data_IF_385461993618
#
_entry.id   IF_385461993618
#
_cell.length_a   1.000
_cell.length_b   1.000
_cell.length_c   1.000
_cell.angle_alpha   90.00
_cell.angle_beta   90.00
_cell.angle_gamma   90.00
#
_symmetry.space_group_name_H-M   'P 1'
#
loop_
_entity.id
_entity.type
_entity.pdbx_description
1 polymer ?
#
# COMPACT_ATOMS: atom_id res chain seq x y z
N UNK A 1 16.43 -31.90 -2.32
CA UNK A 1 15.51 -31.57 -1.53
C UNK A 1 16.47 -30.06 -1.06
N UNK A 2 15.04 -29.21 -1.31
CA UNK A 2 15.23 -27.85 -0.71
C UNK A 2 15.08 -27.61 1.12
N UNK A 3 15.55 -26.62 1.33
CA UNK A 3 15.89 -25.91 2.76
C UNK A 3 14.17 -26.19 3.76
N UNK A 4 13.34 -26.42 2.74
CA UNK A 4 11.61 -27.01 3.51
C UNK A 4 11.59 -28.67 4.03
N UNK A 5 12.54 -29.29 2.70
CA UNK A 5 12.07 -30.52 2.98
C UNK A 5 11.25 -31.01 1.54
N UNK A 6 11.53 -30.20 0.92
CA UNK A 6 10.52 -30.50 -0.49
C UNK A 6 11.36 -30.91 -1.91
N UNK A 7 10.80 -32.18 -2.15
CA UNK A 7 12.01 -32.89 -3.60
C UNK A 7 11.88 -31.96 -4.42
N UNK A 8 13.07 -31.56 -5.18
CA UNK A 8 12.98 -30.54 -6.46
C UNK A 8 13.68 -31.25 -7.25
N UNK A 9 14.34 -30.43 -8.39
CA UNK A 9 15.20 -31.07 -9.49
C UNK A 9 16.44 -30.68 -8.79
N UNK A 10 17.54 -31.54 -9.06
CA UNK A 10 19.20 -31.23 -8.58
C UNK A 10 19.91 -30.17 -8.89
N UNK A 11 20.60 -29.79 -7.84
CA UNK A 11 21.38 -28.14 -8.72
C UNK A 11 22.76 -29.08 -9.63
N UNK A 12 23.07 -27.64 -10.61
CA UNK A 12 23.59 -28.53 -11.75
C UNK A 12 25.23 -28.68 -11.01
N UNK A 13 25.62 -28.80 -9.98
CA UNK A 13 26.58 -29.16 -8.97
C UNK A 13 26.63 -30.28 -8.34
N UNK A 14 25.70 -31.14 -8.17
CA UNK A 14 25.18 -32.22 -7.72
C UNK A 14 25.66 -33.25 -8.77
N UNK A 15 26.44 -34.48 -8.20
CA UNK A 15 27.04 -35.87 -8.62
C UNK A 15 26.38 -36.98 -7.76
N UNK A 16 26.64 -37.90 -8.49
CA UNK A 16 26.11 -39.54 -8.40
C UNK A 16 26.89 -39.87 -6.95
N UNK A 17 25.80 -40.52 -6.10
CA UNK A 17 26.78 -41.67 -5.25
C UNK A 17 26.95 -43.15 -5.47
N UNK A 18 27.89 -43.49 -5.05
CA UNK A 18 27.81 -44.62 -5.02
C UNK A 18 26.77 -46.14 -4.44
N UNK A 19 26.37 -47.13 -4.84
CA UNK A 19 25.15 -47.69 -4.09
C UNK A 19 25.35 -48.28 -2.63
N UNK A 20 26.67 -47.86 -2.36
CA UNK A 20 26.84 -48.08 -0.84
C UNK A 20 27.17 -46.76 -0.05
N UNK A 21 26.75 -45.64 -0.31
CA UNK A 21 26.72 -44.71 0.18
C UNK A 21 26.10 -44.07 1.35
N UNK A 22 26.88 -44.13 2.30
CA UNK A 22 26.26 -44.34 3.46
C UNK A 22 26.95 -43.04 4.48
N UNK A 23 27.20 -42.01 3.72
CA UNK A 23 27.38 -40.79 4.08
C UNK A 23 26.32 -39.74 4.37
N UNK A 24 26.43 -38.51 5.01
CA UNK A 24 25.77 -37.55 5.09
C UNK A 24 26.12 -36.57 4.07
N UNK A 25 24.97 -36.17 3.94
CA UNK A 25 24.80 -34.97 2.53
C UNK A 25 25.41 -33.82 2.74
N UNK A 26 26.51 -33.54 1.22
CA UNK A 26 27.64 -32.44 1.19
C UNK A 26 26.93 -31.31 0.15
N UNK A 27 28.07 -30.62 -0.43
CA UNK A 27 27.61 -29.85 -1.16
C UNK A 27 27.63 -30.38 -2.66
N UNK A 28 28.29 -31.35 -3.09
CA UNK A 28 28.67 -32.18 -3.60
C UNK A 28 27.80 -33.31 -4.00
N UNK A 29 26.59 -33.92 -2.68
CA UNK A 29 25.84 -34.83 -2.87
C UNK A 29 24.93 -34.27 -1.97
N UNK A 30 23.61 -33.16 -2.64
CA UNK A 30 22.96 -32.77 -2.01
C UNK A 30 21.95 -33.67 -1.57
N UNK A 31 21.55 -33.67 0.30
CA UNK A 31 20.35 -34.32 0.39
C UNK A 31 18.98 -34.68 -0.84
N UNK A 32 18.49 -35.82 -0.71
CA UNK A 32 17.59 -36.49 -1.62
C UNK A 32 17.94 -37.78 -1.70
N UNK A 33 16.91 -38.44 -2.94
CA UNK A 33 17.37 -39.73 -3.56
C UNK A 33 17.68 -39.96 -4.79
N UNK A 34 18.84 -41.07 -4.46
CA UNK A 34 20.03 -41.06 -5.68
C UNK A 34 19.54 -42.56 -6.37
N UNK A 35 19.53 -42.76 -7.76
CA UNK A 35 19.47 -43.71 -8.69
C UNK A 35 18.27 -44.14 -8.69
N UNK A 36 17.67 -45.45 -9.35
CA UNK A 36 16.47 -45.92 -9.87
C UNK A 36 15.37 -45.76 -8.83
N UNK A 37 14.27 -45.83 -9.34
CA UNK A 37 13.05 -45.92 -8.51
C UNK A 37 12.79 -47.07 -7.77
N UNK A 38 13.50 -48.16 -8.09
CA UNK A 38 13.14 -49.51 -7.68
C UNK A 38 14.46 -49.80 -6.59
N UNK A 39 15.20 -48.98 -6.70
CA UNK A 39 16.42 -49.21 -5.77
C UNK A 39 17.46 -47.94 -5.67
N UNK A 40 16.36 -47.25 -5.07
CA UNK A 40 17.26 -45.82 -4.75
C UNK A 40 18.55 -45.68 -3.56
N UNK A 41 19.05 -44.80 -3.16
CA UNK A 41 19.35 -44.79 -1.69
C UNK A 41 19.26 -43.17 -2.02
N UNK A 42 19.02 -43.39 -0.31
CA UNK A 42 18.60 -42.18 0.39
C UNK A 42 19.48 -41.63 1.13
N UNK A 43 20.10 -40.15 0.27
CA UNK A 43 21.47 -39.12 1.16
C UNK A 43 20.35 -38.25 1.88
N UNK A 44 20.71 -38.31 3.36
CA UNK A 44 19.96 -37.51 4.90
C UNK A 44 20.99 -36.43 4.53
N UNK A 45 20.23 -35.47 4.81
CA UNK A 45 21.32 -34.22 5.62
C UNK A 45 21.24 -34.25 6.69
N UNK A 46 20.85 -35.05 8.03
CA UNK A 46 21.57 -35.61 9.34
C UNK A 46 20.75 -37.03 9.35
N UNK A 47 22.18 -37.51 10.03
CA UNK A 47 22.47 -38.67 10.57
C UNK A 47 21.46 -39.01 11.88
N UNK A 48 21.23 -40.27 12.92
CA UNK A 48 20.53 -39.93 13.92
C UNK A 48 21.28 -39.74 15.21
N UNK A 49 22.63 -39.86 14.44
CA UNK A 49 23.61 -39.31 15.55
C UNK A 49 24.33 -38.01 16.00
N UNK A 50 23.13 -37.03 15.02
CA UNK A 50 24.10 -36.00 14.69
C UNK A 50 23.09 -35.05 16.06
N UNK A 51 24.17 -33.85 15.88
CA UNK A 51 23.35 -33.26 17.08
C UNK A 51 23.90 -31.45 16.56
N UNK A 52 22.46 -30.85 17.03
CA UNK A 52 22.55 -29.31 16.52
C UNK A 52 23.87 -28.68 17.92
N UNK A 53 24.67 -28.15 16.77
CA UNK A 53 26.01 -27.38 17.47
C UNK A 53 25.26 -25.81 17.27
N UNK A 54 25.11 -24.86 18.31
CA UNK A 54 25.49 -23.76 18.04
C UNK A 54 25.84 -22.84 16.29
N UNK A 55 25.25 -22.11 15.98
CA UNK A 55 26.17 -22.04 14.97
C UNK A 55 27.07 -20.88 15.19
N UNK A 56 28.55 -21.18 14.92
CA UNK A 56 29.72 -20.45 15.17
C UNK A 56 29.63 -18.72 13.86
N UNK A 57 29.09 -18.01 14.58
CA UNK A 57 29.83 -16.77 13.76
C UNK A 57 30.69 -16.32 14.15
N UNK A 58 32.13 -16.39 15.20
CA UNK A 58 33.29 -16.06 14.95
C UNK A 58 34.23 -15.76 14.15
N UNK A 59 33.60 -16.44 12.71
CA UNK A 59 34.36 -16.00 11.38
C UNK A 59 33.81 -14.43 11.02
N UNK A 60 32.52 -14.83 11.37
CA UNK A 60 32.04 -12.72 10.70
C UNK A 60 31.87 -11.93 11.73
N UNK A 61 32.97 -12.18 12.27
CA UNK A 61 33.11 -10.83 13.78
C UNK A 61 33.76 -9.77 13.22
N UNK A 62 33.80 -9.92 11.68
CA UNK A 62 33.80 -8.06 10.76
C UNK A 62 32.89 -8.07 10.15
N UNK A 63 31.84 -8.79 9.43
CA UNK A 63 30.42 -8.89 9.49
C UNK A 63 29.72 -7.37 9.49
N UNK A 64 29.34 -7.06 8.68
CA UNK A 64 28.55 -5.54 8.80
C UNK A 64 26.71 -6.27 9.35
N UNK A 65 26.20 -6.25 10.40
CA UNK A 65 25.24 -6.27 10.44
C UNK A 65 24.20 -5.64 9.64
N UNK A 66 23.66 -5.50 8.85
CA UNK A 66 22.64 -4.96 7.29
C UNK A 66 20.81 -5.15 7.67
N UNK A 67 20.36 -4.44 8.23
CA UNK A 67 18.92 -4.63 8.44
C UNK A 67 18.45 -4.67 6.44
N UNK A 68 17.93 -5.54 5.92
CA UNK A 68 17.36 -5.46 4.42
C UNK A 68 16.44 -4.45 4.10
N UNK A 69 16.27 -3.76 4.84
CA UNK A 69 15.64 -2.13 4.84
C UNK A 69 16.70 -1.58 3.85
N UNK A 70 16.33 -0.73 2.96
CA UNK A 70 17.46 -0.05 1.85
C UNK A 70 17.99 1.09 2.93
N UNK A 71 18.45 1.55 2.17
CA UNK A 71 19.35 2.91 2.67
C UNK A 71 18.72 4.32 3.51
N UNK A 72 18.74 4.35 5.20
CA UNK A 72 17.51 5.38 5.77
C UNK A 72 18.41 6.55 5.12
N UNK A 73 17.94 7.30 5.14
CA UNK A 73 17.33 8.92 4.64
C UNK A 73 17.44 9.46 5.84
N UNK A 74 18.29 10.30 5.99
CA UNK A 74 18.94 11.28 7.29
C UNK A 74 18.26 12.81 6.65
N UNK A 75 17.24 12.73 7.51
CA UNK A 75 16.66 13.97 8.19
C UNK A 75 17.99 15.62 8.33
N UNK A 76 18.30 16.06 7.35
CA UNK A 76 18.64 17.10 7.86
C UNK A 76 18.18 18.92 8.20
N UNK A 77 16.91 18.51 7.92
CA UNK A 77 16.23 20.16 7.89
C UNK A 77 16.61 20.50 9.37
N UNK A 78 16.25 19.70 9.98
CA UNK A 78 16.36 20.84 11.71
C UNK A 78 17.55 21.49 11.95
N UNK A 79 19.07 20.63 11.45
CA UNK A 79 20.20 21.05 11.36
C UNK A 79 20.79 22.19 10.95
N UNK A 80 19.94 22.26 9.34
CA UNK A 80 20.33 23.26 8.49
C UNK A 80 19.19 24.21 8.88
N UNK A 81 18.11 24.52 9.73
CA UNK A 81 17.53 25.54 10.30
C UNK A 81 17.66 25.91 11.95
N UNK A 82 18.29 25.00 12.52
CA UNK A 82 19.28 25.23 13.67
C UNK A 82 20.40 26.30 12.91
N UNK A 83 21.22 26.12 12.34
CA UNK A 83 22.27 27.28 11.54
C UNK A 83 21.91 28.20 10.86
N UNK A 84 20.87 27.92 10.43
CA UNK A 84 20.03 29.45 9.94
C UNK A 84 20.16 30.45 10.88
N UNK A 85 18.93 29.79 12.15
CA UNK A 85 18.65 30.63 13.24
C UNK A 85 19.80 31.26 13.92
N UNK A 86 20.96 30.61 13.90
CA UNK A 86 22.06 30.42 14.40
C UNK A 86 22.75 32.02 13.82
N UNK A 87 23.17 31.59 12.51
CA UNK A 87 23.37 32.97 11.74
C UNK A 87 22.90 34.62 11.81
N UNK A 88 21.35 34.17 11.44
CA UNK A 88 20.62 35.16 11.81
C UNK A 88 20.70 35.90 13.19
N UNK A 89 20.68 35.23 14.03
CA UNK A 89 20.99 36.12 15.48
C UNK A 89 22.49 36.78 15.41
N UNK A 90 23.80 36.03 14.57
CA UNK A 90 25.23 36.80 14.55
C UNK A 90 25.14 37.82 14.13
N UNK A 91 24.12 37.79 12.65
CA UNK A 91 24.13 38.62 12.16
C UNK A 91 22.99 40.11 12.14
N UNK A 92 22.53 40.18 13.33
CA UNK A 92 21.37 40.58 14.31
C UNK A 92 22.58 41.66 15.18
N UNK A 93 23.24 41.11 15.96
CA UNK A 93 24.41 41.04 16.83
C UNK A 93 25.66 42.36 16.27
N UNK A 94 26.11 41.64 15.26
CA UNK A 94 26.88 42.30 14.39
C UNK A 94 26.13 43.73 13.56
N UNK A 95 25.15 43.72 13.33
CA UNK A 95 23.90 44.85 12.92
C UNK A 95 24.34 45.85 14.19
N UNK A 96 23.32 45.48 15.21
CA UNK A 96 23.98 46.55 16.47
C UNK A 96 25.31 46.96 16.86
N UNK A 97 26.37 46.20 16.69
CA UNK A 97 27.66 46.17 17.01
C UNK A 97 28.00 47.62 16.02
N UNK A 98 28.14 46.92 14.41
CA UNK A 98 28.30 48.06 13.21
C UNK A 98 27.46 49.69 13.68
N UNK A 99 25.83 49.46 14.26
CA UNK A 99 25.29 50.44 14.44
C UNK A 99 25.53 51.70 15.49
N UNK A 100 26.44 51.23 16.41
CA UNK A 100 27.53 51.71 17.33
C UNK A 100 26.14 51.79 18.43
N UNK A 101 25.21 50.87 18.73
CA UNK A 101 24.65 51.07 20.11
C UNK A 101 25.65 50.42 21.12
N UNK A 102 26.63 49.72 20.71
CA UNK A 102 27.97 49.39 21.81
C UNK A 102 28.94 50.09 22.22
N UNK A 103 29.04 51.27 21.34
CA UNK A 103 29.96 52.65 21.34
C UNK A 103 29.75 53.81 21.78
N UNK A 104 28.64 54.37 22.81
CA UNK A 104 28.39 55.59 22.83
C UNK A 104 28.43 55.48 24.74
N UNK A 105 29.54 56.16 24.89
CA UNK A 105 29.85 56.31 26.11
C UNK A 105 29.01 57.38 26.78
N UNK A 106 28.17 57.32 28.29
CA UNK A 106 27.78 58.33 28.97
C UNK A 106 27.05 59.68 28.58
N UNK A 107 26.03 58.75 28.78
CA UNK A 107 24.56 60.27 28.59
C UNK A 107 23.37 59.45 28.64
N UNK A 108 22.47 59.13 29.54
CA UNK A 108 21.36 58.78 29.74
C UNK A 108 20.53 58.11 28.68
N UNK A 109 20.20 56.65 29.23
CA UNK A 109 19.45 56.01 28.77
C UNK A 109 18.36 56.35 28.69
N UNK A 110 17.93 57.36 29.26
CA UNK A 110 16.14 57.62 29.41
C UNK A 110 15.74 58.77 28.18
N UNK A 111 16.53 59.36 27.72
CA UNK A 111 16.38 60.68 26.94
C UNK A 111 16.21 59.86 25.42
N UNK A 112 16.46 58.67 25.21
CA UNK A 112 16.51 58.87 23.75
C UNK A 112 15.06 57.23 22.78
N UNK A 113 14.72 56.93 24.24
CA UNK A 113 13.63 55.89 23.56
C UNK A 113 12.24 56.74 23.23
N UNK A 114 12.47 58.08 23.03
CA UNK A 114 11.09 58.95 22.26
C UNK A 114 10.91 58.45 21.01
N UNK A 115 12.24 58.08 20.55
CA UNK A 115 12.21 57.98 18.89
C UNK A 115 11.73 56.76 17.53
N UNK A 116 11.73 55.73 18.56
CA UNK A 116 11.64 54.27 17.98
C UNK A 116 10.90 53.03 18.62
N UNK A 117 9.73 53.29 19.06
CA UNK A 117 9.12 51.88 19.77
C UNK A 117 7.90 50.70 18.66
N UNK A 118 9.00 51.27 17.00
CA UNK A 118 8.14 50.39 16.13
C UNK A 118 9.68 49.29 16.21
N UNK A 119 11.11 49.46 16.74
CA UNK A 119 11.64 48.33 16.24
C UNK A 119 12.05 47.29 17.74
N UNK A 120 11.90 48.02 18.73
CA UNK A 120 11.47 47.22 19.91
C UNK A 120 10.45 46.17 20.16
N UNK A 121 9.10 46.89 19.80
CA UNK A 121 7.97 46.08 19.82
C UNK A 121 8.13 45.04 18.14
N UNK A 122 9.12 45.32 17.53
CA UNK A 122 9.40 44.15 16.36
C UNK A 122 10.49 43.19 16.66
N UNK A 123 11.19 43.71 17.22
CA UNK A 123 12.07 42.47 18.19
C UNK A 123 11.66 41.95 19.19
N UNK A 124 10.93 42.31 20.39
CA UNK A 124 9.76 41.56 21.40
C UNK A 124 9.25 40.78 20.71
N UNK A 125 8.17 41.51 19.21
CA UNK A 125 7.10 40.04 18.43
C UNK A 125 8.24 39.13 17.80
N UNK A 126 9.36 39.09 17.38
CA UNK A 126 9.98 38.39 16.54
C UNK A 126 10.72 37.22 17.68
N UNK A 127 10.74 37.48 19.20
CA UNK A 127 11.71 36.86 20.14
C UNK A 127 10.45 36.03 20.81
N UNK A 128 9.19 36.42 21.31
CA UNK A 128 8.09 36.07 21.51
C UNK A 128 6.93 34.80 20.57
N UNK A 129 7.33 34.92 19.02
CA UNK A 129 7.42 33.58 18.24
C UNK A 129 8.45 32.54 17.86
N UNK A 130 9.79 32.88 18.81
CA UNK A 130 10.74 32.21 18.31
C UNK A 130 10.73 31.11 19.85
N UNK A 131 10.05 31.31 20.84
CA UNK A 131 10.28 30.51 22.02
C UNK A 131 8.29 30.19 22.78
N UNK A 132 7.46 29.96 21.63
CA UNK A 132 6.24 29.89 22.34
C UNK A 132 5.35 28.94 22.13
N UNK A 133 5.54 28.93 20.48
CA UNK A 133 4.55 27.57 19.75
C UNK A 133 4.49 26.37 20.19
N UNK A 134 3.37 25.65 20.60
CA UNK A 134 3.77 24.19 20.27
C UNK A 134 4.51 24.14 18.62
N UNK A 135 4.93 23.42 18.09
CA UNK A 135 5.59 22.69 17.06
C UNK A 135 4.51 22.81 16.18
N UNK A 136 3.97 23.59 15.25
CA UNK A 136 3.47 23.58 13.95
C UNK A 136 3.51 22.57 13.05
N UNK A 137 3.02 21.40 13.78
CA UNK A 137 3.68 20.47 12.80
C UNK A 137 2.66 20.42 11.18
N UNK A 138 2.73 21.00 10.75
CA UNK A 138 2.75 20.97 9.20
C UNK A 138 1.85 19.72 9.73
N UNK A 139 0.94 19.52 9.55
CA UNK A 139 0.27 18.03 9.37
C UNK A 139 0.56 17.38 8.38
N UNK A 140 1.20 16.51 8.36
CA UNK A 140 1.94 15.88 7.14
C UNK A 140 0.46 14.32 6.62
N UNK A 141 0.51 15.27 5.40
CA UNK A 141 -0.67 14.19 4.34
C UNK A 141 -0.52 12.99 4.77
N UNK A 142 -1.81 12.28 5.98
CA UNK A 142 -1.75 11.25 5.67
C UNK A 142 -1.21 10.66 4.27
N UNK A 143 -0.50 9.60 4.51
CA UNK A 143 0.30 8.66 2.73
C UNK A 143 -0.72 8.18 1.98
N UNK A 144 -2.33 8.38 2.35
CA UNK A 144 -3.35 7.94 1.35
C UNK A 144 -4.71 9.11 1.61
N UNK A 145 -3.91 10.59 1.19
CA UNK A 145 -4.59 11.44 0.30
C UNK A 145 -5.07 10.76 -0.73
N UNK A 146 -6.37 10.81 -1.22
CA UNK A 146 -6.63 10.93 -2.65
C UNK A 146 -6.51 12.27 -3.43
N UNK A 147 -5.34 12.10 -4.85
CA UNK A 147 -4.92 12.96 -5.16
C UNK A 147 -3.46 13.50 -4.83
N UNK A 148 -3.08 12.45 -3.77
CA UNK A 148 -1.37 13.05 -3.94
C UNK A 148 -0.40 12.01 -4.52
N UNK A 149 0.39 12.80 -4.62
CA UNK A 149 1.65 12.81 -5.22
C UNK A 149 1.59 11.07 -5.56
N UNK A 150 1.97 10.54 -3.81
CA UNK A 150 1.89 8.91 -3.24
C UNK A 150 1.29 8.05 -4.06
N UNK A 151 -0.20 8.75 -4.36
CA UNK A 151 -1.18 7.87 -4.99
C UNK A 151 -1.16 7.49 -6.44
N UNK A 152 -0.39 8.65 -7.25
CA UNK A 152 0.72 8.10 -8.45
C UNK A 152 2.07 7.18 -8.43
N UNK A 153 2.18 7.02 -7.05
CA UNK A 153 3.58 6.24 -7.19
C UNK A 153 3.44 4.83 -6.75
N UNK A 154 2.76 4.82 -5.86
CA UNK A 154 2.41 3.46 -5.51
C UNK A 154 1.22 2.95 -5.84
N UNK A 155 0.72 2.03 -6.52
CA UNK A 155 -0.38 1.02 -6.74
C UNK A 155 -1.13 1.00 -5.63
N UNK A 156 -2.12 1.18 -5.15
CA UNK A 156 -3.00 0.47 -4.26
C UNK A 156 -4.16 0.52 -4.50
N UNK A 157 -5.07 -0.40 -3.84
CA UNK A 157 -6.46 -0.55 -3.94
C UNK A 157 -7.62 0.57 -3.16
N UNK A 158 -7.95 1.18 -4.32
CA UNK A 158 -8.81 2.08 -3.28
C UNK A 158 -10.60 1.84 -3.35
N UNK A 159 -11.43 3.02 -1.98
CA UNK A 159 -12.57 2.56 -1.69
C UNK A 159 -13.29 3.63 -2.06
N UNK A 160 -14.78 3.77 -2.30
CA UNK A 160 -15.39 4.96 -2.73
C UNK A 160 -16.26 5.02 -0.94
N UNK A 161 -16.00 5.94 -0.30
CA UNK A 161 -16.61 6.44 0.62
C UNK A 161 -17.89 7.10 0.61
N UNK A 162 -19.02 5.90 1.57
CA UNK A 162 -19.99 6.02 1.83
C UNK A 162 -20.87 7.35 2.12
N UNK A 163 -19.89 7.39 3.53
CA UNK A 163 -20.16 8.37 4.37
C UNK A 163 -21.37 7.91 5.68
N UNK A 164 -21.31 6.25 5.45
CA UNK A 164 -21.65 5.63 6.23
C UNK A 164 -20.06 4.69 6.92
N UNK A 165 -20.49 5.05 8.32
CA UNK A 165 -18.77 4.79 8.97
C UNK A 165 -18.53 3.36 8.73
N UNK A 166 -19.74 2.74 9.16
CA UNK A 166 -19.46 1.01 9.80
C UNK A 166 -19.06 0.74 8.49
N UNK A 167 -19.97 1.01 7.27
CA UNK A 167 -19.48 0.64 5.89
C UNK A 167 -18.35 0.73 4.78
N UNK A 168 -17.86 2.47 5.40
CA UNK A 168 -16.63 2.65 4.72
C UNK A 168 -15.38 1.78 5.97
N UNK A 169 -15.46 1.58 7.94
CA UNK A 169 -14.56 0.93 8.58
C UNK A 169 -14.32 -0.33 8.17
N UNK A 170 -15.28 -1.11 7.41
CA UNK A 170 -15.57 -2.31 6.97
C UNK A 170 -14.75 -2.60 5.41
N UNK A 171 -14.86 -1.63 4.85
CA UNK A 171 -14.21 -1.18 3.59
C UNK A 171 -12.72 -1.10 3.56
N UNK A 172 -12.32 -0.24 4.12
CA UNK A 172 -11.04 -0.04 4.69
C UNK A 172 -10.44 -1.00 5.14
N UNK A 173 -10.70 -2.36 6.08
CA UNK A 173 -10.27 -3.40 7.15
C UNK A 173 -10.37 -4.49 5.80
N UNK A 174 -11.54 -4.64 5.38
CA UNK A 174 -11.38 -5.58 4.30
C UNK A 174 -9.74 -5.56 2.88
N UNK A 175 -9.91 -4.04 2.22
CA UNK A 175 -8.77 -3.84 1.94
C UNK A 175 -7.76 -3.91 1.92
N UNK A 176 -7.85 -3.57 3.72
CA UNK A 176 -6.06 -3.65 4.30
C UNK A 176 -5.62 -5.40 4.54
N UNK A 177 -6.59 -6.55 4.73
CA UNK A 177 -6.37 -7.52 4.77
C UNK A 177 -6.09 -7.82 3.36
N UNK A 178 -6.67 -7.64 2.21
CA UNK A 178 -6.53 -7.65 0.67
C UNK A 178 -5.21 -7.53 0.28
N UNK A 179 -4.69 -6.36 0.38
CA UNK A 179 -3.50 -5.79 0.48
C UNK A 179 -2.53 -6.55 0.83
N UNK A 180 -2.59 -7.06 2.03
CA UNK A 180 -1.54 -8.19 2.73
C UNK A 180 -1.02 -9.03 2.16
N UNK A 181 -2.74 -9.96 2.14
CA UNK A 181 -2.97 -11.44 1.46
C UNK A 181 -2.16 -11.23 -0.42
N UNK A 182 -2.09 -10.45 -1.04
CA UNK A 182 -1.94 -10.00 -2.28
C UNK A 182 -0.29 -9.93 -2.12
N UNK A 183 0.03 -9.05 -1.15
CA UNK A 183 1.57 -8.89 -1.11
C UNK A 183 2.26 -10.25 -0.50
N UNK A 184 1.48 -11.20 -0.13
CA UNK A 184 1.94 -12.28 0.49
C UNK A 184 1.70 -13.17 -0.79
N UNK A 185 1.17 -13.34 -1.69
CA UNK A 185 1.29 -14.50 -2.73
C UNK A 185 1.54 -13.89 -3.93
N UNK A 186 1.57 -12.65 -4.45
CA UNK A 186 2.21 -12.00 -5.30
C UNK A 186 3.48 -11.58 -5.55
N UNK A 187 3.88 -10.79 -6.91
CA UNK A 187 4.68 -9.81 -6.70
C UNK A 187 4.44 -8.90 -6.26
N UNK A 188 3.17 -8.16 -6.47
CA UNK A 188 2.96 -6.58 -6.51
C UNK A 188 3.14 -6.59 -4.66
N UNK A 189 3.45 -5.54 -4.65
CA UNK A 189 3.69 -4.49 -3.50
C UNK A 189 3.05 -3.34 -3.01
N UNK A 190 1.38 -3.62 -3.14
CA UNK A 190 0.18 -2.51 -2.77
C UNK A 190 0.55 -1.84 -1.59
N UNK A 191 0.31 -0.36 -1.99
CA UNK A 191 0.44 0.74 -0.76
C UNK A 191 -0.79 0.17 0.36
N UNK A 192 -1.08 1.08 1.30
CA UNK A 192 -1.99 1.28 1.81
C UNK A 192 -3.46 1.57 1.23
N UNK A 193 -4.90 1.15 1.32
CA UNK A 193 -6.01 1.03 0.91
C UNK A 193 -6.57 2.79 0.88
N UNK A 194 -6.53 3.84 -0.27
CA UNK A 194 -7.36 4.66 -0.08
C UNK A 194 -8.86 4.45 -0.12
N UNK A 195 -9.83 5.66 0.34
CA UNK A 195 -11.05 5.97 0.63
C UNK A 195 -10.72 7.10 0.17
N UNK A 196 -11.97 7.28 -1.42
CA UNK A 196 -12.35 8.10 -2.23
C UNK A 196 -13.62 8.82 -2.20
N UNK A 197 -13.70 10.01 -2.56
CA UNK A 197 -14.76 10.44 -3.12
C UNK A 197 -14.99 10.88 -4.94
N UNK A 198 -15.63 9.68 -5.41
CA UNK A 198 -15.28 9.51 -6.94
C UNK A 198 -16.01 11.20 -7.14
N UNK A 199 -16.50 11.99 -6.90
CA UNK A 199 -16.92 13.54 -7.40
C UNK A 199 -16.09 14.75 -7.29
N UNK A 200 -15.02 14.16 -6.41
CA UNK A 200 -13.56 15.24 -6.21
C UNK A 200 -12.36 14.98 -6.58
N UNK A 201 -12.23 13.50 -6.04
CA UNK A 201 -11.02 12.72 -6.45
C UNK A 201 -11.06 12.64 -7.64
N UNK A 202 -9.32 12.35 -7.81
CA UNK A 202 -8.75 11.56 -9.19
C UNK A 202 -9.02 9.98 -9.64
N UNK A 203 -9.91 9.49 -10.24
CA UNK A 203 -9.74 8.27 -10.14
C UNK A 203 -8.68 7.33 -10.67
N UNK A 204 -8.05 7.87 -11.95
CA UNK A 204 -7.21 7.83 -13.00
C UNK A 204 -5.77 6.86 -12.16
N UNK A 205 -5.47 7.57 -11.19
CA UNK A 205 -4.39 6.47 -9.97
C UNK A 205 -4.55 5.10 -9.52
N UNK A 206 -5.60 4.74 -9.78
CA UNK A 206 -6.39 3.86 -8.89
C UNK A 206 -7.03 2.73 -10.49
N UNK A 207 -5.74 1.51 -10.51
CA UNK A 207 -6.45 0.37 -11.12
C UNK A 207 -8.05 -0.23 -10.95
N UNK A 208 -7.94 -0.44 -9.69
CA UNK A 208 -9.18 -0.73 -9.32
C UNK A 208 -9.47 -0.17 -7.62
N UNK A 209 -11.00 0.11 -8.23
CA UNK A 209 -12.14 0.86 -7.53
C UNK A 209 -13.14 0.02 -6.83
N UNK A 210 -13.41 -0.25 -5.18
CA UNK A 210 -14.36 -1.35 -5.19
C UNK A 210 -15.58 -0.11 -4.13
N UNK A 211 -16.45 -0.36 -4.47
CA UNK A 211 -17.79 0.49 -4.42
C UNK A 211 -18.93 -0.53 -3.60
N UNK A 212 -18.56 0.17 -2.44
CA UNK A 212 -20.06 -0.60 -1.16
C UNK A 212 -20.91 0.16 -2.09
N UNK A 213 -21.92 -0.63 -1.63
CA UNK A 213 -23.70 -0.19 -1.97
C UNK A 213 -24.30 0.35 -0.81
N UNK A 214 -24.59 1.55 -0.41
CA UNK A 214 -24.83 2.13 0.36
C UNK A 214 -26.55 2.82 0.10
N UNK A 215 -27.88 2.07 0.42
CA UNK A 215 -28.98 2.35 -0.47
C UNK A 215 -29.68 3.42 0.30
N UNK A 216 -28.95 3.85 1.74
CA UNK A 216 -29.68 4.97 2.68
C UNK A 216 -28.70 6.37 2.57
N UNK A 217 -28.16 5.96 1.35
CA UNK A 217 -27.66 7.00 0.73
C UNK A 217 -28.00 7.92 -0.56
N UNK A 218 -27.65 9.38 -0.79
CA UNK A 218 -28.44 9.81 -1.82
C UNK A 218 -27.52 9.04 -2.76
N UNK A 219 -28.29 9.22 -4.16
CA UNK A 219 -27.52 9.07 -5.28
C UNK A 219 -26.65 9.80 -5.94
N UNK A 220 -25.27 9.05 -6.64
CA UNK A 220 -24.23 9.84 -6.80
C UNK A 220 -24.76 11.10 -8.17
N UNK A 221 -24.19 12.06 -8.15
CA UNK A 221 -24.75 13.47 -8.93
C UNK A 221 -24.37 12.53 -10.40
N UNK A 222 -25.15 13.03 -11.74
CA UNK A 222 -24.40 12.21 -13.25
C UNK A 222 -23.47 12.60 -13.08
N UNK A 223 -22.59 14.19 -12.73
CA UNK A 223 -21.37 14.42 -13.09
C UNK A 223 -20.12 13.32 -12.21
N UNK A 224 -20.95 12.47 -11.42
CA UNK A 224 -19.82 11.97 -10.62
C UNK A 224 -20.00 10.75 -11.46
N UNK A 225 -21.02 10.50 -11.79
CA UNK A 225 -21.78 8.86 -12.71
C UNK A 225 -20.64 9.04 -14.04
N UNK A 226 -20.83 10.21 -14.44
CA UNK A 226 -20.18 10.24 -16.03
C UNK A 226 -18.29 10.30 -15.47
N UNK A 227 -17.96 10.32 -14.74
CA UNK A 227 -16.49 10.11 -13.93
C UNK A 227 -16.15 8.71 -14.04
N UNK A 228 -17.10 8.16 -13.81
CA UNK A 228 -16.87 6.69 -12.98
C UNK A 228 -17.08 6.28 -14.54
N UNK A 229 -17.59 6.08 -15.40
CA UNK A 229 -18.10 6.01 -16.82
C UNK A 229 -16.88 5.99 -17.71
N UNK A 230 -16.01 7.26 -17.67
CA UNK A 230 -14.62 7.76 -18.43
C UNK A 230 -13.62 6.50 -17.14
N UNK A 231 -14.13 6.52 -16.31
CA UNK A 231 -12.91 5.71 -15.70
C UNK A 231 -12.73 4.32 -16.65
N UNK A 232 -13.57 3.73 -16.15
CA UNK A 232 -14.30 2.46 -17.10
C UNK A 232 -13.89 2.01 -18.32
N UNK A 233 -14.44 3.37 -18.75
CA UNK A 233 -13.58 3.17 -20.76
C UNK A 233 -12.30 3.38 -20.75
N UNK A 234 -11.40 4.18 -19.86
CA UNK A 234 -9.94 4.66 -19.74
C UNK A 234 -9.16 3.00 -19.24
N UNK A 235 -9.90 1.82 -19.10
CA UNK A 235 -8.64 0.58 -18.47
C UNK A 235 -9.27 0.51 -17.09
N UNK A 236 -10.01 1.52 -16.63
CA UNK A 236 -10.36 1.24 -15.02
C UNK A 236 -11.49 0.07 -14.68
N UNK A 237 -11.25 -0.50 -13.25
CA UNK A 237 -12.07 -1.55 -12.80
C UNK A 237 -12.46 -0.92 -11.68
N UNK A 238 -13.86 -0.96 -12.21
CA UNK A 238 -15.01 -0.94 -10.50
C UNK A 238 -15.80 -2.11 -9.90
N UNK A 239 -15.82 -2.52 -9.31
CA UNK A 239 -16.17 -4.03 -8.58
C UNK A 239 -17.74 -2.58 -7.23
N UNK A 240 -18.54 -3.40 -7.71
CA UNK A 240 -19.92 -3.10 -7.56
C UNK A 240 -20.23 -4.11 -6.27
N UNK A 241 -20.55 -3.71 -4.80
CA UNK A 241 -20.59 -4.89 -3.97
C UNK A 241 -22.01 -4.53 -3.22
N UNK A 242 -23.43 -5.14 -3.23
CA UNK A 242 -24.34 -5.29 -3.17
C UNK A 242 -24.43 -5.30 -1.29
N UNK A 243 -23.44 -6.50 -1.02
CA UNK A 243 -23.44 -6.42 0.55
C UNK A 243 -24.91 -7.29 1.03
N UNK A 244 -25.72 -7.78 0.02
CA UNK A 244 -26.75 -8.54 0.47
C UNK A 244 -27.21 -9.59 0.11
N UNK A 245 -25.95 -10.57 0.52
CA UNK A 245 -26.12 -12.04 0.26
C UNK A 245 -26.55 -12.83 1.36
N UNK A 246 -26.48 -12.43 2.35
CA UNK A 246 -27.69 -12.84 3.35
C UNK A 246 -29.52 -12.94 3.30
N UNK A 247 -29.59 -11.89 2.60
CA UNK A 247 -30.98 -11.39 2.50
C UNK A 247 -31.94 -11.51 1.03
N UNK A 248 -30.29 -11.55 -0.24
CA UNK A 248 -31.24 -11.85 -1.89
C UNK A 248 -31.56 -13.09 -1.65
N UNK A 249 -32.14 -13.31 -2.46
CA UNK A 249 -32.48 -14.86 -3.25
C UNK A 249 -33.29 -14.94 -4.32
N UNK A 250 -32.69 -15.84 -4.91
CA UNK A 250 -32.77 -16.48 -6.58
C UNK A 250 -34.22 -16.50 -6.98
N UNK A 251 -34.51 -15.59 -7.57
CA UNK A 251 -36.22 -15.11 -8.09
C UNK A 251 -36.62 -14.35 -7.36
N UNK A 252 -36.26 -13.96 -6.13
CA UNK A 252 -37.16 -12.69 -4.97
C UNK A 252 -37.05 -11.39 -5.81
N UNK A 253 -37.76 -10.71 -5.02
CA UNK A 253 -38.20 -9.07 -5.06
C UNK A 253 -36.42 -8.77 -4.80
N UNK A 254 -36.04 -7.65 -5.55
CA UNK A 254 -34.77 -7.08 -5.25
C UNK A 254 -34.90 -6.17 -4.14
N UNK A 255 -33.31 -6.53 -3.04
CA UNK A 255 -32.79 -5.94 -2.63
C UNK A 255 -32.93 -4.52 -2.81
N UNK A 256 -32.84 -3.74 -1.45
CA UNK A 256 -32.73 -2.45 -1.18
C UNK A 256 -31.36 -1.92 -1.92
N UNK A 257 -29.94 -2.40 -1.85
CA UNK A 257 -28.71 -2.49 -2.58
C UNK A 257 -29.22 -2.39 -3.55
N UNK A 258 -29.38 -3.93 -4.37
CA UNK A 258 -29.93 -4.22 -5.57
C UNK A 258 -30.44 -2.98 -6.59
N UNK A 259 -31.61 -2.54 -5.95
CA UNK A 259 -32.78 -1.97 -6.63
C UNK A 259 -31.79 -0.59 -6.51
N UNK A 260 -31.20 -0.20 -5.64
CA UNK A 260 -30.08 1.31 -5.27
C UNK A 260 -28.97 1.01 -6.84
N UNK A 261 -28.53 0.03 -6.80
CA UNK A 261 -27.18 -0.40 -8.04
C UNK A 261 -27.88 -0.10 -9.22
N UNK A 262 -29.24 -0.53 -9.30
CA UNK A 262 -29.53 -1.00 -10.93
C UNK A 262 -30.13 0.45 -11.23
N UNK A 263 -30.59 1.59 -10.30
CA UNK A 263 -30.75 2.82 -10.70
C UNK A 263 -29.96 3.49 -10.90
N UNK A 264 -28.18 3.26 -9.98
CA UNK A 264 -27.74 3.67 -10.57
C UNK A 264 -26.46 4.02 -11.57
N UNK A 265 -26.26 2.47 -12.10
CA UNK A 265 -26.33 1.88 -13.27
C UNK A 265 -27.10 2.33 -14.75
N UNK A 266 -28.26 2.44 -14.19
CA UNK A 266 -29.24 2.69 -15.34
C UNK A 266 -28.44 4.12 -16.20
N UNK A 267 -27.94 5.19 -15.61
CA UNK A 267 -27.27 6.68 -15.84
C UNK A 267 -25.66 5.86 -16.40
N UNK A 268 -25.32 5.15 -16.17
CA UNK A 268 -23.94 4.70 -16.71
C UNK A 268 -24.25 4.05 -18.36
N UNK A 269 -23.38 4.38 -19.18
CA UNK A 269 -23.54 3.88 -20.65
C UNK A 269 -22.65 2.48 -20.42
N UNK A 270 -22.81 1.36 -19.78
CA UNK A 270 -22.30 -0.07 -19.29
C UNK A 270 -22.84 -0.73 -20.44
N UNK A 271 -21.99 -1.73 -21.08
CA UNK A 271 -22.78 -2.78 -21.94
C UNK A 271 -23.59 -3.55 -20.34
N UNK A 272 -24.50 -4.71 -21.29
CA UNK A 272 -25.10 -5.50 -20.92
C UNK A 272 -24.59 -6.23 -19.83
N UNK A 273 -25.28 -6.61 -18.53
CA UNK A 273 -24.45 -7.41 -17.72
C UNK A 273 -24.99 -8.88 -17.36
N UNK A 274 -23.46 -9.80 -17.38
CA UNK A 274 -24.12 -11.36 -17.93
C UNK A 274 -23.50 -11.95 -16.23
N UNK A 275 -24.14 -13.37 -15.77
CA UNK A 275 -23.38 -13.81 -14.75
C UNK A 275 -22.20 -14.46 -15.37
N UNK A 276 -21.09 -14.27 -14.44
CA UNK A 276 -19.80 -14.77 -14.67
C UNK A 276 -19.67 -16.11 -15.68
N UNK A 277 -19.32 -16.07 -16.77
CA UNK A 277 -19.34 -18.04 -17.43
C UNK A 277 -18.33 -18.59 -16.88
N UNK A 278 -18.64 -19.50 -16.90
CA UNK A 278 -17.23 -21.06 -16.18
C UNK A 278 -15.88 -20.40 -16.95
N UNK A 279 -15.90 -19.84 -18.41
CA UNK A 279 -14.95 -19.96 -19.41
C UNK A 279 -14.53 -18.63 -19.10
N UNK A 280 -14.66 -17.81 -18.64
CA UNK A 280 -14.35 -16.65 -18.58
C UNK A 280 -12.87 -16.36 -17.44
N UNK A 281 -12.06 -15.13 -18.76
CA UNK A 281 -10.99 -14.96 -17.51
C UNK A 281 -10.74 -14.91 -16.03
N UNK A 282 -11.48 -14.37 -15.73
CA UNK A 282 -11.98 -14.48 -14.21
C UNK A 282 -11.48 -15.20 -13.21
N UNK A 283 -11.83 -16.65 -13.88
CA UNK A 283 -11.99 -17.84 -13.18
C UNK A 283 -10.35 -18.36 -12.74
N UNK A 284 -9.83 -17.90 -13.94
CA UNK A 284 -8.09 -18.30 -14.63
C UNK A 284 -7.47 -16.63 -13.94
N UNK A 285 -7.77 -15.59 -13.37
CA UNK A 285 -6.68 -14.45 -13.75
C UNK A 285 -6.10 -14.79 -12.53
N UNK A 286 -5.84 -15.70 -11.65
CA UNK A 286 -4.75 -16.07 -10.58
C UNK A 286 -4.80 -17.23 -10.29
N UNK A 287 -5.39 -17.48 -9.49
CA UNK A 287 -6.16 -19.08 -8.92
C UNK A 287 -7.30 -19.50 -10.21
N UNK A 288 -7.05 -21.00 -9.98
CA UNK A 288 -8.46 -21.53 -11.01
C UNK A 288 -8.83 -21.96 -10.00
N UNK A 289 -10.63 -21.25 -9.69
CA UNK A 289 -11.74 -21.23 -9.34
C UNK A 289 -12.95 -21.63 -10.02
N UNK A 290 -14.33 -22.17 -9.59
CA UNK A 290 -14.83 -22.48 -9.94
C UNK A 290 -16.52 -21.51 -9.83
N UNK A 291 -16.01 -20.78 -8.92
CA UNK A 291 -17.06 -19.93 -7.79
C UNK A 291 -16.33 -18.71 -7.02
N UNK A 292 -16.78 -17.89 -7.10
CA UNK A 292 -16.67 -16.38 -6.40
C UNK A 292 -16.87 -16.07 -4.92
N UNK A 293 -16.77 -17.04 -3.77
CA UNK A 293 -17.19 -16.79 -2.76
C UNK A 293 -16.60 -15.94 -2.13
N UNK A 294 -17.89 -15.07 -1.69
CA UNK A 294 -17.55 -13.87 -0.75
C UNK A 294 -17.46 -14.51 0.63
N UNK A 295 -17.96 -13.41 1.93
CA UNK A 295 -18.24 -13.55 3.24
C UNK A 295 -19.43 -15.27 3.31
N UNK A 296 -20.16 -14.99 2.10
CA UNK A 296 -21.58 -15.91 1.96
C UNK A 296 -20.52 -16.18 0.73
N UNK A 297 -21.38 -17.83 0.46
CA UNK A 297 -21.02 -18.65 -0.61
C UNK A 297 -22.20 -18.05 -1.53
N UNK A 298 -23.09 -17.72 -1.25
CA UNK A 298 -24.64 -17.26 -2.02
C UNK A 298 -24.99 -16.53 -2.61
N UNK A 299 -23.60 -15.75 -3.43
CA UNK A 299 -23.49 -14.72 -4.30
C UNK A 299 -23.57 -15.27 -5.65
N UNK A 300 -24.28 -14.60 -6.56
CA UNK A 300 -23.99 -14.48 -8.30
C UNK A 300 -23.01 -13.35 -8.41
N UNK A 301 -21.92 -13.21 -8.97
CA UNK A 301 -21.20 -12.74 -9.52
C UNK A 301 -21.47 -12.28 -10.66
N UNK A 302 -21.44 -10.94 -11.58
CA UNK A 302 -21.61 -10.31 -12.83
C UNK A 302 -20.63 -9.79 -13.50
N UNK A 303 -20.56 -9.84 -14.50
CA UNK A 303 -19.55 -9.24 -15.22
C UNK A 303 -20.29 -8.44 -16.75
N UNK A 304 -19.59 -7.64 -17.27
CA UNK A 304 -20.24 -7.28 -18.75
C UNK A 304 -19.86 -8.30 -19.77
N UNK A 305 -21.07 -8.26 -20.59
CA UNK A 305 -20.65 -9.40 -21.36
C UNK A 305 -20.16 -9.42 -22.51
N UNK A 306 -19.30 -10.19 -22.91
CA UNK A 306 -18.45 -10.49 -24.29
C UNK A 306 -19.35 -10.41 -25.29
N UNK A 307 -18.71 -9.29 -26.14
CA UNK A 307 -19.69 -9.81 -27.44
C UNK A 307 -19.56 -11.10 -28.03
N UNK A 308 -20.38 -11.40 -28.69
CA UNK A 308 -20.35 -13.52 -28.75
C UNK A 308 -19.05 -13.04 -30.27
N UNK A 309 -18.52 -14.36 -29.61
CA UNK A 309 -17.51 -14.29 -30.59
C UNK A 309 -17.90 -14.55 -32.11
N UNK A 310 -16.87 -14.33 -33.34
CA UNK A 310 -17.16 -14.60 -34.56
C UNK A 310 -16.73 -15.71 -34.57
N UNK A 311 -17.66 -16.80 -35.69
CA UNK A 311 -17.71 -17.81 -35.92
C UNK A 311 -16.21 -17.87 -36.26
N UNK A 312 -15.37 -19.05 -35.76
CA UNK A 312 -14.40 -19.59 -36.37
C UNK A 312 -12.89 -19.26 -35.58
N UNK A 313 -12.91 -18.16 -34.24
CA UNK A 313 -11.87 -18.28 -33.29
C UNK A 313 -12.48 -19.18 -32.39
N UNK A 314 -11.11 -20.48 -32.19
CA UNK A 314 -11.41 -20.82 -31.01
C UNK A 314 -10.74 -20.30 -29.74
N UNK A 315 -11.42 -20.28 -28.67
CA UNK A 315 -11.17 -19.60 -27.43
C UNK A 315 -10.38 -20.08 -26.45
#
# INVERSE_FOLDING_TARGET
LDGFGALGTPPASATAVPADYADRASAEHPPGFYGPADGGTAVNALRPDDRLKALDLAALSGARTGTLAGAETLDLRPSLFTLALLLLVLDTLAGLWLGGFLNRGSGSLVGRLRGRPAMLAMAGLLLLGAFGGPPARAEEPPANRPNGIESALVTRLAYVVTGDAAIDEASRAGLTGLTQMLAARTALEPGEPAGLDPAKDELAFYPLIYWPIAPGRPQPSEATIRRVDAFMRNGGTVLFDTRDALTARAGGPPTPEAAYLRKMLATLEIPELEPVPSDHVLTKAFYLVDTFPGRYATGQTWVEALPPAAEGTER
#
